data_IF_298640532267
#
_entry.id   IF_298640532267
#
_cell.length_a   1.000
_cell.length_b   1.000
_cell.length_c   1.000
_cell.angle_alpha   90.00
_cell.angle_beta   90.00
_cell.angle_gamma   90.00
#
_symmetry.space_group_name_H-M   'P 1'
#
loop_
_entity.id
_entity.type
_entity.pdbx_description
1 polymer ?
#
# COMPACT_ATOMS: atom_id res chain seq x y z
N UNK A 1 -12.08 -15.28 3.83
CA UNK A 1 -13.74 -14.59 4.52
C UNK A 1 -13.92 -13.16 3.63
N UNK A 2 -13.91 -11.95 4.19
CA UNK A 2 -13.85 -11.09 3.95
C UNK A 2 -13.89 -10.58 2.54
N UNK A 3 -13.09 -10.93 1.81
CA UNK A 3 -12.51 -10.50 0.31
C UNK A 3 -13.84 -10.96 -0.43
N UNK A 4 -13.93 -12.69 0.10
CA UNK A 4 -15.12 -13.32 -0.58
C UNK A 4 -16.22 -12.68 -0.84
N UNK A 5 -16.82 -12.45 0.19
CA UNK A 5 -18.03 -11.46 0.60
C UNK A 5 -17.85 -10.57 -0.54
N UNK A 6 -17.21 -9.65 -0.77
CA UNK A 6 -17.05 -8.43 -2.23
C UNK A 6 -16.75 -8.83 -2.82
N UNK A 7 -16.40 -10.27 -3.38
CA UNK A 7 -16.17 -10.87 -4.36
C UNK A 7 -17.33 -11.48 -5.25
N UNK A 8 -18.33 -11.97 -4.39
CA UNK A 8 -19.76 -12.77 -4.04
C UNK A 8 -20.96 -11.34 -4.44
N UNK A 9 -20.24 -10.33 -3.96
CA UNK A 9 -20.91 -9.45 -4.34
C UNK A 9 -21.96 -8.24 -3.23
N UNK A 10 -21.09 -8.71 -2.31
CA UNK A 10 -21.86 -7.84 -0.94
C UNK A 10 -21.06 -6.59 -1.35
N UNK A 11 -22.23 -5.74 -1.93
CA UNK A 11 -21.72 -4.41 -1.71
C UNK A 11 -23.19 -3.66 -2.05
N UNK A 12 -23.47 -2.13 -1.36
CA UNK A 12 -24.14 -1.59 -1.23
C UNK A 12 -23.84 -0.16 -1.87
N UNK A 13 -24.76 0.43 -2.83
CA UNK A 13 -24.62 1.93 -2.56
C UNK A 13 -25.48 2.86 -1.92
N UNK A 14 -24.98 3.71 -1.59
CA UNK A 14 -26.03 4.94 -0.96
C UNK A 14 -25.87 6.21 -1.24
N UNK A 15 -26.79 7.26 -1.29
CA UNK A 15 -26.72 8.69 -1.92
C UNK A 15 -26.79 9.62 -0.69
N UNK A 16 -26.21 9.92 -0.75
CA UNK A 16 -25.66 11.58 -0.30
C UNK A 16 -26.65 12.45 -0.71
N UNK A 17 -26.96 13.48 0.26
CA UNK A 17 -27.67 14.73 -0.39
C UNK A 17 -26.60 15.50 -0.27
N UNK A 18 -26.87 16.68 -0.45
CA UNK A 18 -25.92 18.20 -0.18
C UNK A 18 -26.91 18.88 1.22
N UNK A 19 -25.52 19.09 1.48
CA UNK A 19 -25.82 19.87 3.24
C UNK A 19 -26.30 21.00 2.67
N UNK A 20 -27.21 21.30 3.61
CA UNK A 20 -27.83 23.19 3.32
C UNK A 20 -26.16 23.87 3.85
N UNK A 21 -26.39 24.46 3.52
CA UNK A 21 -25.36 25.68 3.33
C UNK A 21 -25.17 25.99 4.99
N UNK A 22 -26.18 26.39 5.80
CA UNK A 22 -26.64 26.35 7.13
C UNK A 22 -25.38 25.35 7.50
N UNK A 23 -25.54 24.09 7.59
CA UNK A 23 -25.40 22.95 8.19
C UNK A 23 -23.73 22.75 7.89
N UNK A 24 -23.24 23.16 6.50
CA UNK A 24 -22.06 22.97 5.89
C UNK A 24 -21.00 24.29 6.90
N UNK A 25 -21.80 25.17 7.02
CA UNK A 25 -21.13 26.69 7.82
C UNK A 25 -21.13 26.22 9.47
N UNK A 26 -22.32 25.63 9.89
CA UNK A 26 -21.94 24.44 11.11
C UNK A 26 -20.81 23.78 11.96
N UNK A 27 -20.77 23.02 10.78
CA UNK A 27 -19.71 21.76 10.74
C UNK A 27 -18.16 22.28 9.92
N UNK A 28 -17.89 23.82 9.16
CA UNK A 28 -16.70 23.90 9.02
C UNK A 28 -16.13 24.06 10.29
N UNK A 29 -15.49 23.17 10.66
CA UNK A 29 -13.93 23.06 11.60
C UNK A 29 -13.18 24.24 10.88
N UNK A 30 -12.77 25.60 11.95
CA UNK A 30 -11.70 25.92 11.39
C UNK A 30 -10.54 25.24 11.06
N UNK A 31 -10.51 25.85 9.60
CA UNK A 31 -9.51 24.99 9.38
C UNK A 31 -8.24 25.44 9.63
N UNK A 32 -7.71 24.92 11.17
CA UNK A 32 -6.23 25.00 11.30
C UNK A 32 -5.70 24.24 10.06
N UNK A 33 -4.75 25.20 9.51
CA UNK A 33 -4.10 24.74 8.68
C UNK A 33 -3.21 23.65 8.66
N UNK A 34 -3.95 22.48 8.20
CA UNK A 34 -3.18 21.26 7.78
C UNK A 34 -2.18 21.54 6.33
N UNK A 35 -1.01 21.10 7.18
CA UNK A 35 0.37 21.57 6.65
C UNK A 35 0.60 20.57 4.92
N UNK A 36 0.20 21.08 3.88
CA UNK A 36 0.08 20.58 2.50
C UNK A 36 1.20 19.56 2.40
N UNK A 37 1.08 18.01 2.88
CA UNK A 37 2.31 16.82 3.31
C UNK A 37 1.82 16.47 1.73
N UNK A 38 3.14 16.37 0.64
CA UNK A 38 3.49 15.96 -0.64
C UNK A 38 3.79 14.64 -0.11
N UNK A 39 3.65 13.85 -0.67
CA UNK A 39 3.62 12.59 -0.99
C UNK A 39 4.12 11.80 -1.91
N UNK A 40 5.66 11.38 -2.53
CA UNK A 40 6.06 10.72 -3.94
C UNK A 40 6.02 9.16 -3.37
N UNK A 41 4.69 8.47 -4.34
CA UNK A 41 4.88 6.96 -4.06
C UNK A 41 5.07 6.36 -5.44
N UNK A 42 5.32 5.46 -5.86
CA UNK A 42 5.15 4.27 -7.17
C UNK A 42 5.29 3.65 -6.19
N UNK A 43 4.32 2.32 -7.53
CA UNK A 43 4.59 0.97 -7.69
C UNK A 43 5.78 0.40 -8.53
N UNK A 44 6.21 -0.91 -7.80
CA UNK A 44 7.32 -1.03 -8.09
C UNK A 44 7.79 -2.74 -8.08
N UNK A 45 7.87 -3.63 -9.18
CA UNK A 45 7.94 -5.05 -8.99
C UNK A 45 9.27 -5.55 -8.15
N UNK A 46 8.59 -6.05 -7.46
CA UNK A 46 10.22 -6.79 -6.20
C UNK A 46 9.57 -8.03 -6.11
N UNK A 47 10.80 -8.72 -5.91
CA UNK A 47 10.82 -10.68 -5.66
C UNK A 47 10.83 -10.12 -3.88
N UNK A 48 9.85 -11.31 -3.79
CA UNK A 48 9.62 -10.97 -1.71
C UNK A 48 9.80 -12.32 -1.79
N UNK A 49 10.82 -12.97 -0.59
CA UNK A 49 11.42 -13.84 -0.15
C UNK A 49 10.70 -14.14 1.38
N UNK A 50 9.60 -15.16 1.36
CA UNK A 50 8.93 -15.25 2.37
C UNK A 50 9.71 -16.28 3.44
N UNK A 51 11.01 -16.77 3.22
CA UNK A 51 11.52 -17.31 3.84
C UNK A 51 13.28 -17.30 3.82
N UNK A 52 13.49 -16.25 3.82
CA UNK A 52 15.13 -15.95 3.90
C UNK A 52 16.23 -16.48 4.71
N UNK A 53 15.87 -16.73 5.78
CA UNK A 53 16.47 -17.39 6.64
C UNK A 53 16.91 -19.06 6.16
N UNK A 54 15.85 -19.67 5.52
CA UNK A 54 15.94 -20.96 4.52
C UNK A 54 16.02 -21.74 5.81
N UNK A 55 15.45 -21.57 7.14
CA UNK A 55 15.06 -22.75 8.19
C UNK A 55 14.13 -22.20 9.24
N UNK A 56 13.48 -22.55 9.61
CA UNK A 56 12.84 -21.90 11.03
C UNK A 56 13.15 -21.46 11.96
N UNK A 57 13.13 -19.97 12.12
CA UNK A 57 14.24 -18.98 13.12
C UNK A 57 13.38 -18.85 14.44
N UNK A 58 12.04 -19.43 14.47
CA UNK A 58 11.82 -20.05 16.05
C UNK A 58 12.98 -21.23 16.75
N UNK A 59 12.57 -21.86 16.63
CA UNK A 59 13.98 -23.56 16.87
C UNK A 59 15.35 -23.47 16.34
N UNK A 60 15.72 -22.56 14.82
CA UNK A 60 16.94 -23.13 14.40
C UNK A 60 17.18 -24.01 13.70
N UNK A 61 16.11 -24.96 13.74
CA UNK A 61 16.17 -26.17 12.59
C UNK A 61 15.45 -25.76 11.61
N UNK A 62 16.00 -26.95 10.22
CA UNK A 62 15.52 -26.77 8.94
C UNK A 62 13.74 -27.04 8.73
N UNK A 63 13.39 -26.70 7.77
CA UNK A 63 12.18 -26.78 7.39
C UNK A 63 11.27 -28.55 7.41
N UNK A 64 10.35 -28.65 8.22
CA UNK A 64 9.82 -29.78 8.02
C UNK A 64 8.89 -29.71 7.37
N UNK A 65 7.54 -31.11 7.24
CA UNK A 65 7.04 -31.10 6.02
C UNK A 65 5.87 -30.44 6.00
N UNK A 66 5.44 -29.82 6.47
CA UNK A 66 4.67 -28.25 6.94
C UNK A 66 4.86 -27.21 6.05
N UNK A 67 6.13 -26.98 6.53
CA UNK A 67 6.75 -25.67 6.20
C UNK A 67 7.12 -25.73 4.76
N UNK A 68 7.67 -27.08 4.25
CA UNK A 68 8.47 -27.48 2.95
C UNK A 68 7.04 -27.68 2.02
N UNK A 69 5.90 -27.54 2.14
CA UNK A 69 5.13 -27.50 1.41
C UNK A 69 4.55 -26.01 1.08
N UNK A 70 5.32 -24.90 1.32
CA UNK A 70 5.31 -23.57 1.05
C UNK A 70 7.20 -22.93 0.84
N UNK A 71 7.69 -23.80 1.25
CA UNK A 71 8.91 -22.95 0.84
C UNK A 71 10.07 -24.06 -0.09
N UNK A 72 9.56 -24.73 -0.04
CA UNK A 72 10.14 -25.53 -1.49
C UNK A 72 9.93 -25.46 -2.61
N UNK A 73 10.76 -24.87 -3.61
CA UNK A 73 10.64 -24.84 -5.15
C UNK A 73 10.45 -25.90 -5.79
N UNK A 74 9.55 -26.37 -6.32
CA UNK A 74 9.38 -27.47 -7.35
C UNK A 74 8.78 -27.27 -8.74
N UNK A 75 8.63 -28.31 -9.20
CA UNK A 75 8.32 -27.81 -10.87
C UNK A 75 6.58 -27.30 -11.16
N UNK A 76 5.79 -27.39 -10.23
CA UNK A 76 4.49 -26.80 -10.19
C UNK A 76 4.37 -25.88 -8.99
N UNK A 77 5.43 -25.77 -8.14
CA UNK A 77 5.54 -24.56 -6.99
C UNK A 77 6.54 -23.47 -7.09
N UNK A 78 6.36 -22.21 -6.76
CA UNK A 78 7.30 -21.50 -6.63
C UNK A 78 8.12 -21.55 -5.84
N UNK A 79 8.26 -22.09 -4.58
CA UNK A 79 8.30 -22.15 -3.64
C UNK A 79 7.98 -20.71 -2.79
N UNK A 80 9.65 -20.31 -2.02
CA UNK A 80 9.48 -19.16 -0.79
C UNK A 80 9.50 -17.87 -1.93
N UNK A 81 9.80 -17.63 -3.15
CA UNK A 81 10.07 -16.26 -3.61
C UNK A 81 8.54 -16.33 -4.55
N UNK A 82 8.24 -14.97 -5.10
CA UNK A 82 7.12 -14.67 -5.30
C UNK A 82 7.67 -12.94 -5.69
N UNK A 83 6.93 -13.14 -6.80
CA UNK A 83 6.76 -11.56 -7.67
C UNK A 83 6.25 -10.84 -7.26
N UNK A 84 6.20 -9.55 -6.57
CA UNK A 84 5.20 -8.75 -5.82
C UNK A 84 5.15 -7.58 -6.42
N UNK A 85 4.15 -6.37 -6.11
CA UNK A 85 4.17 -5.02 -6.49
C UNK A 85 4.16 -4.64 -4.77
N UNK A 86 5.18 -3.58 -4.73
CA UNK A 86 5.65 -3.04 -4.00
C UNK A 86 5.67 -1.56 -3.71
N UNK A 87 5.10 -0.71 -2.92
CA UNK A 87 4.72 0.80 -3.06
C UNK A 87 5.76 1.51 -2.57
N UNK A 88 6.93 1.95 -2.47
CA UNK A 88 7.77 2.57 -1.62
C UNK A 88 7.68 4.41 -1.39
N UNK A 89 7.99 5.03 -0.68
CA UNK A 89 7.67 6.38 -0.79
C UNK A 89 9.13 7.07 -1.39
N UNK A 90 9.54 7.74 -2.51
CA UNK A 90 10.55 8.80 -2.66
C UNK A 90 10.36 10.28 -2.30
N UNK A 91 12.12 10.29 -2.36
CA UNK A 91 12.17 12.20 -1.47
C UNK A 91 11.64 13.33 -2.44
N UNK A 92 11.38 12.58 -3.87
CA UNK A 92 10.70 14.26 -5.12
C UNK A 92 10.45 13.05 -6.19
N UNK A 93 9.33 14.19 -6.83
CA UNK A 93 8.44 13.24 -8.29
C UNK A 93 9.47 12.84 -9.25
N UNK A 94 10.73 13.05 -9.18
CA UNK A 94 11.35 12.43 -10.42
C UNK A 94 11.58 10.70 -9.79
N UNK A 95 11.26 10.25 -8.84
CA UNK A 95 11.69 8.96 -8.36
C UNK A 95 12.81 8.16 -8.78
N UNK A 96 13.56 9.15 -8.13
CA UNK A 96 15.29 7.94 -8.27
C UNK A 96 15.63 8.07 -7.29
N UNK A 97 15.59 8.55 -6.42
CA UNK A 97 15.64 8.25 -4.63
C UNK A 97 15.09 7.84 -3.39
N UNK A 98 14.46 6.86 -3.20
CA UNK A 98 13.93 6.08 -1.98
C UNK A 98 13.88 6.70 -0.87
N UNK A 99 12.64 7.19 -0.01
CA UNK A 99 13.18 7.58 1.29
C UNK A 99 13.35 6.51 1.91
N UNK A 100 14.87 6.60 2.71
CA UNK A 100 14.95 5.12 3.66
C UNK A 100 13.98 5.46 4.72
N UNK A 101 13.44 4.00 5.36
CA UNK A 101 12.78 4.14 6.61
C UNK A 101 13.87 4.24 7.36
N UNK A 102 13.37 4.83 8.44
CA UNK A 102 14.63 5.06 9.94
C UNK A 102 13.97 3.34 10.63
N UNK A 103 14.88 3.08 11.63
CA UNK A 103 15.56 1.74 11.90
C UNK A 103 14.08 1.09 13.09
N UNK A 104 13.55 2.13 13.18
CA UNK A 104 11.97 1.77 13.14
C UNK A 104 10.60 1.30 12.10
N UNK A 105 11.47 0.71 11.17
CA UNK A 105 10.34 0.57 9.84
C UNK A 105 11.14 -0.30 9.54
N UNK A 106 12.06 -0.98 9.43
CA UNK A 106 13.59 -2.41 9.02
C UNK A 106 12.05 -3.49 9.22
N UNK A 107 10.97 -3.67 10.10
CA UNK A 107 10.59 -4.98 10.60
C UNK A 107 8.76 -4.83 9.52
N UNK A 108 8.73 -3.74 9.25
CA UNK A 108 7.57 -3.00 8.42
C UNK A 108 7.73 -4.46 6.95
N UNK A 109 8.34 -4.34 6.11
CA UNK A 109 8.71 -5.65 5.01
C UNK A 109 7.27 -5.84 3.89
N UNK A 110 6.71 -6.59 3.49
CA UNK A 110 5.22 -6.77 2.90
C UNK A 110 4.47 -5.79 3.08
N UNK A 111 3.99 -5.18 4.76
CA UNK A 111 2.37 -4.60 4.94
C UNK A 111 3.17 -2.91 5.11
N UNK A 112 4.05 -2.62 5.49
CA UNK A 112 4.62 -0.97 5.88
C UNK A 112 4.24 -0.08 4.84
N UNK A 113 4.33 -0.82 3.69
CA UNK A 113 4.14 -0.19 2.09
C UNK A 113 3.40 -0.60 1.25
N UNK A 114 2.15 -0.99 1.72
CA UNK A 114 1.31 -1.31 0.56
C UNK A 114 -0.06 -0.18 1.01
N UNK A 115 0.26 0.30 2.38
CA UNK A 115 -1.20 1.32 2.82
C UNK A 115 -0.84 2.66 1.89
N UNK A 116 -0.01 2.42 1.20
CA UNK A 116 0.16 3.86 0.30
C UNK A 116 -0.59 3.89 -0.86
N UNK A 117 -0.19 2.48 -1.40
CA UNK A 117 -0.48 2.33 -3.06
C UNK A 117 -1.70 2.68 -3.51
N UNK A 118 -2.97 2.41 -2.66
CA UNK A 118 -3.90 2.70 -2.55
C UNK A 118 -4.57 3.87 -2.53
N UNK A 119 -3.72 4.75 -2.25
CA UNK A 119 -4.16 6.24 -2.00
C UNK A 119 -3.75 6.97 -3.25
N UNK A 120 -4.56 6.81 -4.03
CA UNK A 120 -4.55 8.01 -5.05
C UNK A 120 -5.15 9.61 -4.85
N UNK A 121 -4.45 10.40 -4.25
CA UNK A 121 -4.69 11.45 -3.59
C UNK A 121 -3.80 12.45 -3.37
N UNK A 122 -3.34 13.28 -4.72
CA UNK A 122 -3.04 14.39 -4.12
C UNK A 122 -4.07 15.89 -3.93
N UNK A 123 -3.59 15.90 -2.52
CA UNK A 123 -4.78 16.84 -2.19
C UNK A 123 -4.34 17.82 -2.58
N UNK A 124 -4.33 18.43 -4.04
CA UNK A 124 -3.82 20.04 -4.10
C UNK A 124 -5.72 21.11 -3.75
N UNK A 125 -5.54 21.01 -3.12
CA UNK A 125 -6.34 22.21 -2.58
C UNK A 125 -6.24 23.30 -3.00
N UNK A 126 -6.09 23.73 -4.69
CA UNK A 126 -5.73 24.98 -4.97
C UNK A 126 -6.60 25.29 -5.98
N UNK A 127 -7.29 26.24 -5.90
CA UNK A 127 -8.54 26.82 -6.91
C UNK A 127 -7.81 27.21 -8.37
N UNK A 128 -8.70 26.32 -9.23
CA UNK A 128 -8.04 26.84 -10.74
C UNK A 128 -7.31 25.24 -11.34
N UNK A 129 -7.77 24.59 -12.05
CA UNK A 129 -7.86 23.70 -13.25
C UNK A 129 -6.79 22.41 -12.27
N UNK A 130 -7.45 21.45 -12.59
CA UNK A 130 -7.29 19.71 -12.33
C UNK A 130 -6.53 19.76 -14.15
N UNK A 131 -4.69 19.66 -14.23
CA UNK A 131 -4.09 18.57 -14.59
C UNK A 131 -4.06 17.55 -14.07
N UNK A 132 -4.54 16.25 -14.78
CA UNK A 132 -3.78 15.14 -14.71
C UNK A 132 -2.84 14.78 -15.36
N UNK A 133 -1.71 14.47 -14.93
CA UNK A 133 -0.68 14.02 -15.56
C UNK A 133 -0.58 12.57 -15.55
N UNK A 134 -1.50 11.76 -16.39
CA UNK A 134 -1.23 10.33 -16.34
C UNK A 134 -0.17 9.86 -17.22
N UNK A 135 0.42 9.02 -16.46
CA UNK A 135 2.31 8.24 -16.98
C UNK A 135 1.44 7.03 -17.97
N UNK A 136 1.73 7.27 -19.17
CA UNK A 136 0.75 6.12 -20.15
C UNK A 136 1.99 4.95 -20.10
N UNK A 137 1.69 4.29 -20.46
CA UNK A 137 1.68 2.57 -21.22
C UNK A 137 3.58 2.26 -20.62
#
# INVERSE_FOLDING_TARGET
MQRDHVIAGVRALYKAREASERAAQATAAPATAIANVTHFIAAEEVEGDYAPLGHDGCNGEGFGQHELGFTKAGELWPGSRSLKVMCPAYTGGRFVQRKRGGADKQFSGVVGQAKLCGITFAIRAARGEHTFLGVGA
#
